data_IF_773090568198
#
_entry.id   IF_773090568198
#
_cell.length_a   1.000
_cell.length_b   1.000
_cell.length_c   1.000
_cell.angle_alpha   90.00
_cell.angle_beta   90.00
_cell.angle_gamma   90.00
#
_symmetry.space_group_name_H-M   'P 1'
#
loop_
_entity.id
_entity.type
_entity.pdbx_description
1 polymer ?
#
# COMPACT_ATOMS: atom_id res chain seq x y z
N UNK A 1 11.93 -51.79 9.67
CA UNK A 1 13.00 -51.39 11.08
C UNK A 1 13.87 -52.46 10.76
N UNK A 2 15.21 -52.67 10.81
CA UNK A 2 15.81 -51.49 10.92
C UNK A 2 16.80 -50.74 9.73
N UNK A 3 17.57 -49.36 9.95
CA UNK A 3 18.60 -48.76 8.96
C UNK A 3 19.75 -49.27 9.72
N UNK A 4 20.52 -49.75 9.06
CA UNK A 4 22.50 -50.03 9.06
C UNK A 4 22.86 -49.33 8.58
N UNK A 5 23.95 -48.22 8.93
CA UNK A 5 24.48 -47.00 8.23
C UNK A 5 25.63 -47.31 7.19
N UNK A 6 25.51 -47.15 5.89
CA UNK A 6 26.69 -47.10 5.23
C UNK A 6 27.81 -46.25 5.84
N UNK A 7 28.23 -46.31 6.63
CA UNK A 7 29.77 -46.07 6.96
C UNK A 7 30.73 -46.46 6.22
N UNK A 8 30.91 -45.37 5.26
CA UNK A 8 31.69 -45.16 4.44
C UNK A 8 33.08 -44.98 4.71
N UNK A 9 34.08 -45.77 5.77
CA UNK A 9 35.28 -45.73 6.50
C UNK A 9 36.20 -45.05 4.91
N UNK A 10 36.66 -43.73 5.16
CA UNK A 10 37.35 -43.19 4.25
C UNK A 10 38.47 -43.75 4.57
N UNK A 11 39.39 -44.14 3.62
CA UNK A 11 40.90 -44.88 4.14
C UNK A 11 41.86 -44.15 4.45
N UNK A 12 42.43 -43.52 5.39
CA UNK A 12 43.47 -43.34 5.65
C UNK A 12 44.56 -43.36 4.73
N UNK A 13 45.47 -42.11 4.71
CA UNK A 13 46.17 -41.78 3.66
C UNK A 13 47.72 -42.19 3.54
N UNK A 14 47.59 -43.61 4.62
CA UNK A 14 48.74 -44.15 4.93
C UNK A 14 48.29 -45.56 4.97
N UNK A 15 47.35 -46.25 4.42
CA UNK A 15 47.47 -47.71 3.81
C UNK A 15 48.54 -47.77 2.44
N UNK A 16 49.36 -48.25 2.72
CA UNK A 16 50.13 -48.15 1.60
C UNK A 16 49.92 -49.65 0.24
N UNK A 17 48.61 -49.78 0.38
CA UNK A 17 48.12 -50.46 -0.85
C UNK A 17 47.12 -49.81 -1.40
N UNK A 18 47.05 -48.80 -1.64
CA UNK A 18 46.32 -48.11 -2.35
C UNK A 18 47.31 -47.76 -3.52
N UNK A 19 46.75 -48.39 -5.10
CA UNK A 19 47.55 -48.71 -5.89
C UNK A 19 47.20 -46.84 -6.96
N UNK A 20 48.80 -46.57 -6.94
CA UNK A 20 48.94 -44.84 -7.38
C UNK A 20 48.19 -44.22 -8.62
N UNK A 21 46.98 -44.72 -8.77
CA UNK A 21 46.22 -44.27 -9.76
C UNK A 21 45.92 -42.90 -10.45
N UNK A 22 47.00 -42.11 -10.41
CA UNK A 22 47.53 -40.89 -11.00
C UNK A 22 47.08 -41.24 -12.43
N UNK A 23 46.12 -41.59 -12.80
CA UNK A 23 45.92 -42.42 -14.69
C UNK A 23 44.96 -41.00 -14.97
N UNK A 24 45.79 -39.75 -14.44
CA UNK A 24 44.92 -38.45 -15.27
C UNK A 24 44.36 -38.72 -16.70
N UNK A 25 45.30 -39.82 -17.24
CA UNK A 25 44.71 -39.76 -18.97
C UNK A 25 43.57 -40.66 -18.99
N UNK A 26 42.51 -41.32 -18.71
CA UNK A 26 41.93 -42.40 -18.67
C UNK A 26 40.35 -41.66 -18.42
N UNK A 27 40.31 -40.37 -17.79
CA UNK A 27 39.36 -39.84 -17.22
C UNK A 27 38.31 -39.05 -18.64
N UNK A 28 37.73 -39.33 -19.43
CA UNK A 28 36.93 -38.74 -20.24
C UNK A 28 36.02 -37.70 -19.31
N UNK A 29 36.08 -36.43 -19.80
CA UNK A 29 35.43 -35.67 -18.82
C UNK A 29 34.25 -35.96 -19.00
N UNK A 30 33.09 -36.01 -18.43
CA UNK A 30 31.69 -36.21 -18.12
C UNK A 30 31.43 -34.63 -18.82
N UNK A 31 30.62 -34.34 -19.80
CA UNK A 31 30.44 -33.17 -20.33
C UNK A 31 29.47 -32.09 -19.02
N UNK A 32 29.54 -31.10 -18.95
CA UNK A 32 28.93 -29.91 -18.05
C UNK A 32 27.42 -29.77 -18.16
N UNK A 33 27.10 -30.65 -17.49
CA UNK A 33 25.26 -30.35 -17.27
C UNK A 33 25.56 -29.23 -16.71
N UNK A 34 24.11 -28.44 -17.97
CA UNK A 34 23.68 -27.40 -17.99
C UNK A 34 23.01 -26.89 -16.14
N UNK A 35 23.71 -26.00 -15.63
CA UNK A 35 23.53 -25.90 -13.79
C UNK A 35 21.64 -25.73 -14.21
N UNK A 36 20.72 -25.91 -13.14
CA UNK A 36 19.85 -25.76 -12.79
C UNK A 36 19.09 -24.28 -12.78
N UNK A 37 19.57 -23.36 -12.99
CA UNK A 37 19.68 -21.98 -13.62
C UNK A 37 18.27 -21.50 -13.75
N UNK A 38 17.62 -21.96 -15.21
CA UNK A 38 16.55 -22.04 -15.86
C UNK A 38 15.20 -21.89 -15.03
N UNK A 39 14.92 -22.53 -14.41
CA UNK A 39 14.02 -23.07 -13.49
C UNK A 39 13.64 -21.74 -12.85
N UNK A 40 15.12 -21.17 -12.09
CA UNK A 40 15.24 -20.19 -10.99
C UNK A 40 14.67 -18.72 -11.73
N UNK A 41 15.49 -18.42 -12.87
CA UNK A 41 14.73 -17.55 -13.84
C UNK A 41 13.58 -17.08 -14.20
N UNK A 42 12.81 -18.14 -14.47
CA UNK A 42 11.54 -18.49 -14.92
C UNK A 42 10.94 -18.11 -13.59
N UNK A 43 11.04 -18.42 -12.31
CA UNK A 43 10.38 -17.64 -11.59
C UNK A 43 10.29 -16.58 -11.10
N UNK A 44 11.49 -16.38 -11.36
CA UNK A 44 11.77 -15.02 -10.79
C UNK A 44 11.06 -13.77 -12.25
N UNK A 45 10.90 -14.06 -13.25
CA UNK A 45 10.19 -13.59 -14.29
C UNK A 45 8.94 -13.54 -14.03
N UNK A 46 8.35 -14.85 -13.45
CA UNK A 46 6.52 -14.43 -13.24
C UNK A 46 6.47 -13.39 -12.18
N UNK A 47 7.07 -13.53 -10.95
CA UNK A 47 7.33 -12.68 -9.89
C UNK A 47 7.10 -11.20 -10.32
N UNK A 48 8.22 -10.83 -11.64
CA UNK A 48 8.49 -9.62 -11.80
C UNK A 48 6.75 -9.25 -12.31
N UNK A 49 6.31 -10.23 -13.37
CA UNK A 49 5.40 -9.78 -14.24
C UNK A 49 4.19 -9.64 -12.93
N UNK A 50 4.22 -10.09 -12.11
CA UNK A 50 3.15 -9.99 -11.04
C UNK A 50 3.39 -8.41 -9.97
N UNK A 51 4.27 -8.18 -9.94
CA UNK A 51 4.69 -7.15 -9.55
C UNK A 51 4.30 -5.58 -10.17
N UNK A 52 5.00 -5.84 -11.76
CA UNK A 52 4.40 -4.74 -12.88
C UNK A 52 2.79 -4.58 -12.60
N UNK A 53 2.52 -5.84 -12.93
CA UNK A 53 0.87 -5.83 -13.12
C UNK A 53 0.30 -4.95 -11.65
N UNK A 54 0.87 -5.38 -10.40
CA UNK A 54 -0.12 -4.56 -9.32
C UNK A 54 0.61 -3.65 -9.20
N UNK A 55 1.32 -3.09 -9.55
CA UNK A 55 1.86 -1.53 -9.69
C UNK A 55 0.94 -1.35 -10.41
N UNK A 56 0.97 -1.10 -11.58
CA UNK A 56 -0.20 -0.54 -12.85
C UNK A 56 -1.37 -0.49 -11.65
N UNK A 57 -1.83 -1.70 -10.90
CA UNK A 57 -3.23 -1.42 -10.77
C UNK A 57 -2.86 0.06 -9.50
N UNK A 58 -2.36 -0.47 -8.70
CA UNK A 58 -2.50 0.86 -7.51
C UNK A 58 -1.60 1.60 -8.10
N UNK A 59 -1.30 2.35 -9.20
CA UNK A 59 -1.25 3.36 -10.00
C UNK A 59 -2.35 3.87 -10.09
N UNK A 60 -2.95 3.32 -11.02
CA UNK A 60 -4.52 3.31 -11.45
C UNK A 60 -5.50 3.56 -10.05
N UNK A 61 -5.34 3.28 -9.02
CA UNK A 61 -6.61 2.79 -8.09
C UNK A 61 -5.97 4.23 -7.53
N UNK A 62 -4.53 4.94 -7.23
CA UNK A 62 -4.32 6.18 -6.43
C UNK A 62 -4.35 7.26 -7.82
N UNK A 63 -4.74 7.17 -8.73
CA UNK A 63 -5.50 8.49 -9.79
C UNK A 63 -6.38 8.36 -9.48
N UNK A 64 -7.34 7.79 -9.15
CA UNK A 64 -8.88 7.92 -8.96
C UNK A 64 -8.82 8.24 -7.76
N UNK A 65 -8.53 7.59 -6.89
CA UNK A 65 -8.39 8.45 -5.16
C UNK A 65 -8.03 9.98 -5.39
N UNK A 66 -7.31 10.29 -6.32
CA UNK A 66 -6.54 12.23 -6.53
C UNK A 66 -7.72 12.54 -7.17
N UNK A 67 -8.33 11.83 -8.38
CA UNK A 67 -9.47 12.50 -9.11
C UNK A 67 -11.01 12.89 -8.31
N UNK A 68 -11.08 11.60 -7.22
CA UNK A 68 -12.47 11.98 -6.47
C UNK A 68 -12.31 13.02 -5.11
N UNK A 69 -10.70 13.02 -4.46
CA UNK A 69 -10.38 14.29 -3.82
C UNK A 69 -10.47 15.31 -4.55
N UNK A 70 -10.02 15.82 -5.84
CA UNK A 70 -10.38 16.85 -6.37
C UNK A 70 -12.14 17.14 -6.36
N UNK A 71 -12.52 15.98 -6.74
CA UNK A 71 -13.96 16.67 -7.09
C UNK A 71 -14.36 16.81 -5.53
N UNK A 72 -14.49 16.15 -4.44
CA UNK A 72 -14.47 16.06 -3.00
C UNK A 72 -14.58 17.65 -2.77
N UNK A 73 -13.37 18.20 -3.01
CA UNK A 73 -13.30 19.35 -2.16
C UNK A 73 -13.77 20.85 -3.30
N UNK A 74 -13.70 20.27 -4.94
CA UNK A 74 -14.61 21.67 -5.34
C UNK A 74 -16.30 21.40 -4.91
N UNK A 75 -16.46 20.25 -4.45
CA UNK A 75 -18.30 20.04 -4.35
C UNK A 75 -18.12 20.68 -2.52
N UNK A 76 -17.15 20.61 -1.78
CA UNK A 76 -16.98 20.94 -0.21
C UNK A 76 -17.28 22.84 -0.70
N UNK A 77 -16.56 23.10 -1.50
CA UNK A 77 -16.19 24.66 -1.69
C UNK A 77 -17.21 25.26 -2.25
N UNK A 78 -17.80 24.53 -3.12
CA UNK A 78 -19.12 25.55 -4.16
C UNK A 78 -20.52 25.04 -2.71
N UNK A 79 -20.68 23.85 -2.18
CA UNK A 79 -21.58 24.06 -0.92
C UNK A 79 -21.13 25.24 0.35
N UNK A 80 -19.97 25.48 0.46
CA UNK A 80 -19.85 26.88 0.89
C UNK A 80 -20.21 27.84 0.73
N UNK A 81 -20.06 28.17 -0.46
CA UNK A 81 -20.78 29.46 -1.21
C UNK A 81 -22.23 29.68 -1.32
N UNK A 82 -22.82 28.10 -1.76
CA UNK A 82 -24.29 27.83 -1.60
C UNK A 82 -24.90 28.13 -0.35
N UNK A 83 -24.21 27.69 0.97
CA UNK A 83 -24.61 27.86 2.54
C UNK A 83 -24.43 29.59 2.66
N UNK A 84 -23.72 30.23 2.39
CA UNK A 84 -23.37 31.28 2.93
C UNK A 84 -24.32 32.17 2.24
N UNK A 85 -24.54 32.09 0.66
CA UNK A 85 -25.87 32.67 0.06
C UNK A 85 -27.48 32.57 0.48
N UNK A 86 -27.56 31.24 1.14
CA UNK A 86 -28.57 30.84 1.57
C UNK A 86 -28.74 32.02 3.30
N UNK A 87 -27.72 31.79 3.68
CA UNK A 87 -27.18 32.61 5.17
C UNK A 87 -27.65 34.05 4.90
N UNK A 88 -27.06 35.19 4.02
CA UNK A 88 -27.10 36.38 3.85
C UNK A 88 -28.61 36.55 3.17
N UNK A 89 -29.19 35.91 2.68
CA UNK A 89 -30.76 35.74 2.19
C UNK A 89 -31.56 35.94 3.31
N UNK A 90 -31.38 34.95 4.29
CA UNK A 90 -32.13 34.69 5.54
C UNK A 90 -32.19 35.76 6.22
N UNK A 91 -30.94 36.20 6.66
CA UNK A 91 -30.55 37.71 7.34
C UNK A 91 -31.05 38.73 6.56
N UNK A 92 -30.99 39.07 5.46
CA UNK A 92 -31.32 40.04 4.80
C UNK A 92 -33.08 40.18 4.32
N UNK A 93 -33.71 39.15 4.44
CA UNK A 93 -35.22 38.98 4.30
C UNK A 93 -36.10 39.18 5.40
N UNK A 94 -37.09 40.30 6.17
CA UNK A 94 -37.57 40.07 7.04
C UNK A 94 -38.24 38.92 7.46
N UNK A 95 -38.53 38.32 6.62
CA UNK A 95 -39.37 36.74 6.53
C UNK A 95 -39.19 35.77 7.50
N UNK A 96 -37.77 35.95 7.86
CA UNK A 96 -36.78 34.48 8.45
C UNK A 96 -36.70 35.32 9.91
N UNK A 97 -37.09 36.75 10.71
CA UNK A 97 -37.15 37.19 11.71
C UNK A 97 -37.80 36.47 12.58
N UNK A 98 -37.16 35.93 13.65
CA UNK A 98 -38.12 35.55 14.54
C UNK A 98 -38.67 36.16 15.32
N UNK A 99 -40.76 36.01 15.30
CA UNK A 99 -41.69 36.68 15.06
C UNK A 99 -41.71 37.14 17.04
N UNK A 100 -40.83 37.05 17.59
CA UNK A 100 -41.06 36.77 19.24
C UNK A 100 -38.91 37.32 19.68
N UNK A 101 -38.59 37.87 19.15
CA UNK A 101 -37.36 38.63 19.87
C UNK A 101 -37.63 39.99 20.78
N UNK A 102 -37.62 39.91 21.24
CA UNK A 102 -37.45 41.24 22.75
C UNK A 102 -36.62 42.42 21.99
N UNK A 103 -36.90 43.16 21.38
CA UNK A 103 -35.89 43.97 21.29
C UNK A 103 -35.52 44.09 22.32
N UNK A 104 -34.14 43.97 22.61
CA UNK A 104 -32.77 44.01 23.35
C UNK A 104 -31.63 44.61 22.25
N UNK A 105 -31.82 45.73 22.69
CA UNK A 105 -30.50 46.68 22.21
C UNK A 105 -29.22 46.10 23.21
N UNK A 106 -28.33 45.66 22.14
CA UNK A 106 -27.10 44.99 22.95
C UNK A 106 -27.71 43.38 23.18
N UNK A 107 -26.88 42.53 21.78
CA UNK A 107 -26.83 40.97 22.33
C UNK A 107 -25.63 41.04 21.03
N UNK A 108 -24.60 40.86 22.40
CA UNK A 108 -23.73 40.10 21.71
C UNK A 108 -23.19 39.17 20.70
N UNK A 109 -21.96 39.66 19.95
CA UNK A 109 -22.09 38.73 18.57
C UNK A 109 -21.53 36.90 18.81
N UNK A 110 -21.97 36.54 20.18
CA UNK A 110 -21.28 35.27 20.37
C UNK A 110 -22.23 33.89 20.52
N UNK A 111 -23.56 33.64 20.46
CA UNK A 111 -24.23 33.20 20.67
C UNK A 111 -24.97 32.61 19.71
N UNK A 112 -24.09 32.03 18.62
CA UNK A 112 -25.04 30.99 17.54
C UNK A 112 -23.38 30.46 17.06
N UNK A 113 -22.62 29.57 17.89
CA UNK A 113 -21.61 29.03 17.63
C UNK A 113 -22.23 27.46 17.05
N UNK A 114 -22.99 27.10 16.08
CA UNK A 114 -22.85 25.60 15.91
C UNK A 114 -21.72 25.16 15.95
N UNK A 115 -21.34 24.21 17.45
CA UNK A 115 -20.19 23.87 17.58
C UNK A 115 -19.47 22.85 16.12
N UNK A 116 -18.57 23.71 15.64
CA UNK A 116 -17.72 22.84 14.84
C UNK A 116 -16.71 22.15 15.08
N UNK A 117 -16.89 22.16 16.75
CA UNK A 117 -15.64 21.40 17.24
C UNK A 117 -15.56 19.48 17.27
N UNK A 118 -17.05 19.01 16.48
CA UNK A 118 -16.51 17.61 16.23
C UNK A 118 -16.17 17.57 14.71
N UNK A 119 -15.84 18.40 14.04
CA UNK A 119 -15.73 18.62 12.50
C UNK A 119 -13.69 17.69 12.47
N UNK A 120 -13.05 18.28 13.25
CA UNK A 120 -11.42 17.82 13.08
C UNK A 120 -10.91 16.77 13.11
N UNK A 121 -11.71 16.06 14.69
CA UNK A 121 -11.20 14.75 14.71
C UNK A 121 -11.30 13.72 13.96
N UNK A 122 -12.28 14.06 13.24
CA UNK A 122 -12.61 12.68 11.89
C UNK A 122 -11.75 13.10 10.45
N UNK A 123 -12.06 14.01 10.50
CA UNK A 123 -10.86 14.53 9.08
C UNK A 123 -9.92 13.88 8.75
N UNK A 124 -8.96 13.13 9.73
CA UNK A 124 -7.71 12.64 9.99
C UNK A 124 -7.89 11.26 9.61
N UNK A 125 -8.87 10.48 9.53
CA UNK A 125 -9.38 8.74 9.39
C UNK A 125 -9.71 8.47 7.88
N UNK A 126 -10.56 9.70 7.80
CA UNK A 126 -11.41 8.90 6.72
C UNK A 126 -11.53 10.14 5.87
N UNK A 127 -10.68 10.58 4.53
CA UNK A 127 -10.82 11.79 3.38
C UNK A 127 -11.83 12.47 3.97
#
# INVERSE_FOLDING_TARGET
MAKSSIESDIPLADDENVPNELNLSSRKPKPAQPLPQAEDQEEKARLIAQILELQNTLEDLSSRVDSVKEESMKLRSENQVLGQYIKNLMHSSSLFQPANSPKTSNMNEEDYEINNEGGEMFENYYW
#
